data_IF_941397873409
#
_entry.id   IF_941397873409
#
_cell.length_a   1.000
_cell.length_b   1.000
_cell.length_c   1.000
_cell.angle_alpha   90.00
_cell.angle_beta   90.00
_cell.angle_gamma   90.00
#
_symmetry.space_group_name_H-M   'P 1'
#
loop_
_entity.id
_entity.type
_entity.pdbx_description
1 polymer ?
#
# COMPACT_ATOMS: atom_id res chain seq x y z
N UNK A 1 53.21 57.20 -29.80
CA UNK A 1 52.25 56.60 -28.89
C UNK A 1 52.89 55.08 -28.28
N UNK A 2 53.27 55.51 -26.50
CA UNK A 2 53.54 54.62 -26.09
C UNK A 2 52.36 53.76 -25.54
N UNK A 3 52.52 52.14 -26.02
CA UNK A 3 51.22 51.01 -25.11
C UNK A 3 51.92 51.23 -24.24
N UNK A 4 51.25 51.80 -22.85
CA UNK A 4 51.59 51.58 -21.64
C UNK A 4 51.15 49.54 -21.68
N UNK A 5 52.21 49.03 -20.88
CA UNK A 5 52.39 47.84 -20.40
C UNK A 5 51.54 47.26 -19.70
N UNK A 6 51.14 48.19 -18.37
CA UNK A 6 49.84 47.82 -17.95
C UNK A 6 48.49 48.07 -18.95
N UNK A 7 48.74 48.73 -19.54
CA UNK A 7 46.79 48.29 -20.20
C UNK A 7 46.91 47.26 -20.88
N UNK A 8 48.26 46.32 -21.52
CA UNK A 8 48.42 45.28 -21.65
C UNK A 8 47.90 44.04 -20.88
N UNK A 9 48.16 44.19 -19.61
CA UNK A 9 48.58 43.44 -18.75
C UNK A 9 47.27 42.77 -18.40
N UNK A 10 46.43 44.71 -17.48
CA UNK A 10 45.01 44.35 -17.43
C UNK A 10 44.19 43.97 -18.20
N UNK A 11 44.57 44.07 -19.88
CA UNK A 11 43.47 43.27 -21.28
C UNK A 11 43.46 42.00 -20.65
N UNK A 12 45.00 41.44 -20.93
CA UNK A 12 45.32 39.99 -20.36
C UNK A 12 44.48 39.04 -19.06
N UNK A 13 44.83 40.15 -18.26
CA UNK A 13 44.19 39.04 -16.75
C UNK A 13 42.34 39.30 -17.24
N UNK A 14 41.83 40.44 -17.86
CA UNK A 14 40.47 40.73 -18.25
C UNK A 14 39.89 39.32 -18.83
N UNK A 15 40.81 38.95 -19.66
CA UNK A 15 40.72 37.98 -20.83
C UNK A 15 40.66 36.41 -20.01
N UNK A 16 41.50 36.32 -19.27
CA UNK A 16 41.65 35.29 -18.35
C UNK A 16 40.85 35.05 -17.51
N UNK A 17 40.23 36.23 -16.79
CA UNK A 17 39.18 35.81 -15.46
C UNK A 17 37.68 35.32 -16.85
N UNK A 18 37.46 36.07 -17.52
CA UNK A 18 35.97 36.08 -18.79
C UNK A 18 36.38 34.60 -18.86
N UNK A 19 37.39 33.61 -18.93
CA UNK A 19 37.56 32.49 -19.72
C UNK A 19 37.67 31.39 -18.70
N UNK A 20 37.98 31.76 -17.32
CA UNK A 20 37.73 31.05 -16.23
C UNK A 20 36.24 30.99 -15.83
N UNK A 21 35.96 32.28 -15.87
CA UNK A 21 34.12 32.34 -15.30
C UNK A 21 33.60 31.86 -15.85
N UNK A 22 33.58 31.54 -17.37
CA UNK A 22 32.92 30.87 -18.18
C UNK A 22 33.08 29.52 -18.13
N UNK A 23 34.06 28.70 -18.09
CA UNK A 23 34.59 27.29 -17.47
C UNK A 23 34.25 26.99 -16.70
N UNK A 24 33.37 27.91 -15.51
CA UNK A 24 32.77 27.91 -13.90
C UNK A 24 31.70 27.59 -14.37
N UNK A 25 31.01 28.52 -14.88
CA UNK A 25 29.62 28.39 -15.24
C UNK A 25 28.93 27.42 -16.12
N UNK A 26 30.01 26.92 -16.84
CA UNK A 26 29.66 25.67 -17.69
C UNK A 26 29.90 24.72 -17.51
N UNK A 27 30.97 24.39 -16.45
CA UNK A 27 31.20 23.06 -15.05
C UNK A 27 29.65 23.17 -13.96
N UNK A 28 29.78 24.34 -13.84
CA UNK A 28 27.87 24.24 -13.04
C UNK A 28 27.28 23.86 -13.62
N UNK A 29 26.22 24.36 -14.73
CA UNK A 29 25.56 23.90 -15.67
C UNK A 29 25.46 22.41 -15.97
N UNK A 30 26.79 21.91 -16.38
CA UNK A 30 26.70 20.01 -16.09
C UNK A 30 26.15 19.50 -15.53
N UNK A 31 27.09 19.91 -13.91
CA UNK A 31 26.69 19.14 -13.07
C UNK A 31 25.03 19.47 -12.48
N UNK A 32 24.54 20.70 -12.38
CA UNK A 32 23.16 20.44 -12.31
C UNK A 32 22.13 19.83 -13.33
N UNK A 33 22.63 19.80 -14.68
CA UNK A 33 22.26 19.18 -15.64
C UNK A 33 22.51 17.19 -15.26
N UNK A 34 23.47 17.15 -14.74
CA UNK A 34 23.32 15.60 -14.75
C UNK A 34 22.68 14.96 -13.35
N UNK A 35 22.73 16.10 -12.27
CA UNK A 35 21.88 16.20 -10.81
C UNK A 35 20.36 15.92 -11.52
N UNK A 36 19.86 16.67 -11.97
CA UNK A 36 18.39 16.76 -13.07
C UNK A 36 17.93 15.63 -13.49
N UNK A 37 19.18 15.07 -14.19
CA UNK A 37 19.15 13.89 -15.13
C UNK A 37 19.08 12.38 -13.65
N UNK A 38 19.43 12.96 -13.03
CA UNK A 38 19.34 11.72 -11.88
C UNK A 38 18.62 11.93 -11.22
N UNK A 39 18.63 13.14 -10.81
CA UNK A 39 16.91 12.63 -10.11
C UNK A 39 15.54 12.49 -10.68
N UNK A 40 15.29 12.84 -11.81
CA UNK A 40 14.78 12.33 -13.31
C UNK A 40 14.43 11.01 -13.33
N UNK A 41 15.91 10.18 -13.59
CA UNK A 41 16.32 8.77 -13.86
C UNK A 41 15.43 8.09 -12.36
N UNK A 42 16.01 8.67 -11.19
CA UNK A 42 15.39 7.98 -10.68
C UNK A 42 13.98 7.67 -9.98
N UNK A 43 13.58 9.21 -10.67
CA UNK A 43 11.69 9.28 -10.45
C UNK A 43 11.19 7.99 -11.69
N UNK A 44 11.45 8.20 -12.65
CA UNK A 44 11.64 7.28 -13.70
C UNK A 44 11.68 5.66 -13.20
N UNK A 45 12.59 5.25 -12.84
CA UNK A 45 12.72 4.17 -12.11
C UNK A 45 11.68 3.53 -10.87
N UNK A 46 11.49 4.59 -9.98
CA UNK A 46 10.78 4.68 -9.12
C UNK A 46 9.23 4.58 -9.06
N UNK A 47 8.87 4.53 -10.49
CA UNK A 47 7.14 4.85 -12.08
C UNK A 47 7.28 4.09 -12.18
N UNK A 48 8.57 3.16 -13.22
CA UNK A 48 8.73 1.84 -13.60
C UNK A 48 8.16 0.68 -12.84
N UNK A 49 8.85 0.81 -11.46
CA UNK A 49 8.72 -0.53 -10.52
C UNK A 49 7.55 -0.08 -9.84
N UNK A 50 6.73 0.86 -9.92
CA UNK A 50 5.31 1.18 -8.67
C UNK A 50 4.43 0.48 -9.29
N UNK A 51 4.20 0.29 -10.47
CA UNK A 51 3.26 -0.83 -11.23
C UNK A 51 3.49 -2.33 -10.55
N UNK A 52 4.66 -2.47 -10.71
CA UNK A 52 5.18 -3.88 -10.47
C UNK A 52 5.35 -4.12 -9.28
N UNK A 53 5.34 -3.15 -7.96
CA UNK A 53 5.88 -3.19 -6.84
C UNK A 53 3.84 -3.37 -5.78
N UNK A 54 3.05 -2.77 -6.64
CA UNK A 54 1.54 -2.69 -6.03
C UNK A 54 0.65 -2.77 -7.07
N UNK A 55 -0.26 -3.86 -6.56
CA UNK A 55 -1.34 -4.04 -7.84
C UNK A 55 -2.79 -3.21 -7.13
N UNK A 56 -3.46 -2.96 -7.67
CA UNK A 56 -4.96 -2.68 -7.16
C UNK A 56 -5.95 -4.03 -7.09
N UNK A 57 -6.13 -3.86 -5.89
CA UNK A 57 -7.19 -5.09 -5.44
C UNK A 57 -8.75 -4.27 -4.73
N UNK A 58 -9.53 -5.17 -5.01
CA UNK A 58 -10.62 -4.23 -4.32
C UNK A 58 -11.38 -5.55 -3.28
N UNK A 59 -11.63 -4.47 -2.08
CA UNK A 59 -12.28 -5.03 -0.90
C UNK A 59 -13.68 -4.44 -0.90
N UNK A 60 -14.14 -5.63 -0.68
CA UNK A 60 -15.98 -5.65 -0.42
C UNK A 60 -16.07 -5.95 1.22
N UNK A 61 -16.74 -4.15 1.67
CA UNK A 61 -17.54 -4.34 3.06
C UNK A 61 -18.68 -4.27 2.40
N UNK A 62 -19.07 -4.57 3.38
CA UNK A 62 -21.13 -4.76 3.94
C UNK A 62 -21.39 -3.41 4.46
N UNK A 63 -22.14 -3.01 3.79
CA UNK A 63 -22.89 -1.81 4.13
C UNK A 63 -25.17 -1.95 4.46
N UNK A 64 -25.79 -1.71 5.57
CA UNK A 64 -27.31 -1.51 5.36
C UNK A 64 -27.90 -1.72 3.73
N UNK A 65 -26.98 -1.04 3.26
CA UNK A 65 -27.53 -0.75 1.84
C UNK A 65 -26.66 -2.25 0.48
N UNK A 66 -26.41 -2.92 1.16
CA UNK A 66 -25.53 -4.39 0.03
C UNK A 66 -23.82 -4.24 0.36
N UNK A 67 -23.13 -4.44 -0.65
CA UNK A 67 -22.15 -4.22 -0.55
C UNK A 67 -21.42 -3.15 -1.20
N UNK A 68 -20.76 -2.75 -0.13
CA UNK A 68 -19.56 -1.52 -0.88
C UNK A 68 -18.20 -2.10 -1.40
N UNK A 69 -17.88 -1.56 -2.50
CA UNK A 69 -16.58 -2.05 -3.17
C UNK A 69 -15.78 -0.50 -2.84
N UNK A 70 -14.29 -0.81 -1.92
CA UNK A 70 -13.74 0.06 -1.64
C UNK A 70 -11.97 -0.54 -2.94
N UNK A 71 -11.16 0.50 -3.49
CA UNK A 71 -9.82 -0.13 -3.98
C UNK A 71 -9.22 -0.10 -3.51
N UNK A 72 -8.02 -0.15 -3.64
CA UNK A 72 -6.93 -0.10 -2.66
C UNK A 72 -5.28 -0.73 -3.24
N UNK A 73 -4.52 -0.34 -3.01
CA UNK A 73 -3.50 -0.30 -3.58
C UNK A 73 -2.49 -1.59 -2.48
N UNK A 74 -2.05 -2.69 -2.94
CA UNK A 74 -1.73 -3.75 -1.65
C UNK A 74 0.03 -4.12 -3.29
N UNK A 75 0.77 -4.15 -2.35
CA UNK A 75 2.21 -5.00 -2.58
C UNK A 75 1.97 -6.70 -3.18
N UNK A 76 2.50 -6.98 -4.25
CA UNK A 76 2.52 -8.05 -4.64
C UNK A 76 3.39 -9.19 -3.85
N UNK A 77 3.16 -10.28 -3.24
CA UNK A 77 3.55 -10.74 -2.34
C UNK A 77 4.11 -12.06 -3.68
N UNK A 78 5.15 -12.76 -2.92
CA UNK A 78 5.71 -13.80 -3.74
C UNK A 78 5.25 -15.08 -4.26
N UNK A 79 3.82 -15.31 -3.45
CA UNK A 79 2.94 -16.95 -4.02
C UNK A 79 1.62 -16.15 -3.30
N UNK A 80 0.51 -17.26 -3.70
CA UNK A 80 -1.05 -16.61 -2.99
C UNK A 80 -1.25 -16.55 -1.73
N UNK A 81 -0.57 -17.33 -0.94
CA UNK A 81 -0.62 -17.20 0.14
C UNK A 81 -0.23 -16.28 0.90
N UNK A 82 0.89 -15.56 0.73
CA UNK A 82 1.24 -13.93 1.01
C UNK A 82 0.42 -12.86 0.68
N UNK A 83 -0.02 -13.40 -1.00
CA UNK A 83 -1.01 -12.14 -1.31
C UNK A 83 -1.93 -12.26 -0.78
N UNK A 84 -2.88 -13.23 0.07
CA UNK A 84 -3.97 -13.41 0.66
C UNK A 84 -3.70 -12.81 2.39
N UNK A 85 -2.57 -13.30 2.98
CA UNK A 85 -2.22 -12.77 4.40
C UNK A 85 -1.84 -10.94 4.51
N UNK A 86 -1.68 -10.53 3.12
CA UNK A 86 -1.50 -9.29 2.89
C UNK A 86 -3.20 -8.19 2.70
N UNK A 87 -3.72 -9.03 1.90
CA UNK A 87 -5.13 -9.06 1.82
C UNK A 87 -6.04 -8.82 3.15
N UNK A 88 -6.02 -9.83 4.07
CA UNK A 88 -6.51 -9.83 5.52
C UNK A 88 -5.95 -9.42 6.32
N UNK A 89 -4.51 -8.40 6.06
CA UNK A 89 -4.50 -7.88 6.84
C UNK A 89 -4.94 -6.20 6.77
N UNK A 90 -4.62 -5.96 5.80
CA UNK A 90 -5.47 -4.52 5.35
C UNK A 90 -7.20 -4.36 5.33
N UNK A 91 -7.70 -5.53 5.60
CA UNK A 91 -8.99 -5.98 5.70
C UNK A 91 -9.31 -5.66 6.89
N UNK A 92 -8.60 -5.61 7.72
CA UNK A 92 -8.71 -6.06 9.21
C UNK A 92 -8.65 -4.06 10.01
N UNK A 93 -7.68 -3.51 9.33
CA UNK A 93 -7.90 -1.67 9.39
C UNK A 93 -9.30 -1.16 8.85
N UNK A 94 -10.01 -2.32 8.56
CA UNK A 94 -11.34 -1.37 8.42
C UNK A 94 -11.50 -0.89 7.35
N UNK A 95 -12.42 0.60 6.83
CA UNK A 95 -12.90 1.24 5.48
C UNK A 95 -12.11 3.06 5.80
N UNK A 96 -11.55 3.38 5.13
CA UNK A 96 -11.00 4.82 5.05
C UNK A 96 -12.23 5.85 5.24
N UNK A 97 -13.41 5.53 4.61
CA UNK A 97 -13.94 6.44 3.58
C UNK A 97 -15.50 6.85 4.68
N UNK A 98 -15.09 7.17 5.56
CA UNK A 98 -16.26 8.00 6.42
C UNK A 98 -17.86 7.06 6.56
N UNK A 99 -17.69 6.08 6.09
CA UNK A 99 -18.66 4.79 6.27
C UNK A 99 -18.22 4.22 7.67
N UNK A 100 -19.83 4.00 8.51
CA UNK A 100 -19.47 3.35 9.46
C UNK A 100 -19.28 2.12 9.15
N UNK A 101 -18.24 1.18 9.02
CA UNK A 101 -17.89 -0.11 8.82
C UNK A 101 -17.85 -0.35 10.78
N UNK A 102 -18.83 -1.37 11.15
CA UNK A 102 -19.07 -0.64 12.59
C UNK A 102 -17.74 -2.10 13.01
N UNK A 103 -17.17 -2.52 12.22
CA UNK A 103 -16.04 -3.79 13.05
C UNK A 103 -14.70 -3.17 13.48
N UNK A 104 -14.39 -2.18 14.34
CA UNK A 104 -13.62 -1.69 15.12
C UNK A 104 -12.27 -2.40 15.20
N UNK A 105 -11.91 -2.99 14.27
CA UNK A 105 -11.09 -4.13 14.20
C UNK A 105 -9.53 -4.09 14.81
N UNK A 106 -9.59 -2.84 14.79
CA UNK A 106 -7.82 -2.19 14.90
C UNK A 106 -6.90 -3.06 16.24
N UNK A 107 -7.89 -3.50 16.90
CA UNK A 107 -6.90 -4.62 17.89
C UNK A 107 -6.82 -5.68 17.83
N UNK A 108 -7.59 -6.56 16.69
CA UNK A 108 -7.67 -7.52 16.27
C UNK A 108 -6.16 -7.67 15.34
N UNK A 109 -5.37 -8.96 16.17
CA UNK A 109 -4.26 -9.46 15.03
C UNK A 109 -4.49 -10.24 14.32
N UNK A 110 -3.89 -10.34 13.03
CA UNK A 110 -3.45 -11.45 12.48
C UNK A 110 -2.50 -12.40 13.01
N UNK A 111 -2.48 -13.56 12.97
CA UNK A 111 -1.51 -14.78 14.11
C UNK A 111 -0.88 -15.20 13.35
N UNK A 112 -1.20 -16.45 12.60
CA UNK A 112 -0.51 -16.61 11.07
C UNK A 112 -2.18 -17.67 10.06
N UNK A 113 -1.63 -17.74 9.16
CA UNK A 113 -2.47 -18.43 8.40
C UNK A 113 -2.00 -19.74 7.16
N UNK A 114 -2.50 -20.79 6.51
CA UNK A 114 -2.13 -21.65 5.77
C UNK A 114 -2.78 -21.95 4.91
N UNK A 115 -2.36 -22.25 3.27
CA UNK A 115 -3.20 -22.31 2.56
C UNK A 115 -3.09 -23.81 1.53
N UNK A 116 -4.18 -24.35 1.78
CA UNK A 116 -4.28 -26.00 1.46
C UNK A 116 -5.17 -26.32 0.67
N UNK A 117 -4.93 -27.12 -0.50
CA UNK A 117 -6.11 -27.27 -1.46
C UNK A 117 -7.24 -26.32 -1.66
N UNK A 118 -6.69 -25.09 -2.00
CA UNK A 118 -7.44 -23.83 -2.20
C UNK A 118 -8.32 -23.13 -0.92
N UNK A 119 -8.33 -24.19 0.07
CA UNK A 119 -9.35 -23.58 1.65
C UNK A 119 -8.07 -22.84 2.71
N UNK A 120 -8.30 -21.17 2.47
CA UNK A 120 -7.61 -20.29 3.53
C UNK A 120 -7.74 -20.44 4.48
N UNK A 121 -7.11 -20.85 5.86
CA UNK A 121 -7.19 -20.39 6.87
C UNK A 121 -6.55 -19.32 7.91
N UNK A 122 -7.40 -19.10 8.17
CA UNK A 122 -6.72 -17.88 9.41
C UNK A 122 -6.72 -17.54 10.59
N UNK A 123 -5.89 -17.53 11.17
CA UNK A 123 -5.70 -17.58 12.93
C UNK A 123 -5.66 -16.00 13.50
N UNK A 124 -6.62 -15.50 13.87
CA UNK A 124 -6.66 -14.40 14.45
C UNK A 124 -6.87 -14.25 16.16
N UNK A 125 -6.35 -12.90 16.18
CA UNK A 125 -6.53 -12.93 18.23
C UNK A 125 -7.61 -13.07 18.59
N UNK A 126 -7.73 -13.14 19.92
CA UNK A 126 -9.13 -13.05 20.66
C UNK A 126 -9.60 -11.45 20.84
N UNK A 127 -8.98 -10.40 20.68
CA UNK A 127 -9.65 -9.06 20.17
C UNK A 127 -10.17 -9.22 18.87
N UNK A 128 -10.12 -10.16 18.41
CA UNK A 128 -11.24 -10.24 17.13
C UNK A 128 -12.41 -10.36 17.70
N UNK A 129 -12.84 -11.54 18.87
CA UNK A 129 -13.94 -11.60 18.93
C UNK A 129 -14.80 -10.27 20.16
N UNK A 130 -13.76 -9.88 20.75
CA UNK A 130 -14.44 -8.72 21.83
C UNK A 130 -14.74 -7.76 21.00
N UNK A 131 -13.91 -7.67 19.81
CA UNK A 131 -14.43 -6.32 19.10
C UNK A 131 -15.98 -6.59 18.67
N UNK A 132 -16.28 -7.46 18.30
CA UNK A 132 -17.99 -7.46 18.05
C UNK A 132 -18.98 -7.73 19.07
N UNK A 133 -18.29 -7.29 20.32
CA UNK A 133 -18.64 -7.40 21.54
C UNK A 133 -19.11 -5.85 22.62
N UNK A 134 -18.05 -5.17 21.86
CA UNK A 134 -18.57 -3.84 22.73
C UNK A 134 -19.89 -3.53 21.72
N UNK A 135 -20.75 -2.24 22.67
CA UNK A 135 -21.67 -1.56 22.24
C UNK A 135 -21.55 -0.26 21.17
N UNK A 136 -20.33 -0.09 20.90
CA UNK A 136 -19.77 1.12 20.09
C UNK A 136 -20.51 1.01 18.82
N UNK A 137 -21.48 -0.29 18.15
CA UNK A 137 -21.62 -0.57 16.80
C UNK A 137 -22.99 0.35 17.01
N UNK A 138 -23.11 1.23 15.78
CA UNK A 138 -24.40 1.95 15.14
C UNK A 138 -25.70 1.63 14.59
N UNK A 139 -25.13 0.47 13.95
CA UNK A 139 -26.19 -0.53 13.48
C UNK A 139 -26.80 -1.28 14.04
N UNK A 140 -27.98 -1.47 14.34
CA UNK A 140 -28.59 -2.96 14.46
C UNK A 140 -28.85 -4.19 14.20
N UNK A 141 -27.61 -4.87 14.48
CA UNK A 141 -26.87 -5.83 14.06
C UNK A 141 -27.44 -7.19 15.33
N UNK A 142 -28.75 -7.63 15.37
CA UNK A 142 -29.27 -8.19 15.90
C UNK A 142 -28.31 -9.83 16.86
N UNK A 143 -27.11 -10.25 16.51
CA UNK A 143 -26.38 -10.88 17.09
C UNK A 143 -25.01 -10.79 16.87
N UNK A 144 -24.05 -11.42 17.28
CA UNK A 144 -22.61 -11.58 16.88
C UNK A 144 -22.54 -12.40 16.27
N UNK A 145 -23.46 -13.93 15.89
CA UNK A 145 -23.43 -14.28 14.78
C UNK A 145 -23.54 -14.28 13.39
N UNK A 146 -24.49 -13.20 13.52
CA UNK A 146 -24.34 -12.15 12.60
C UNK A 146 -23.37 -11.12 11.71
N UNK A 147 -22.70 -10.63 12.85
CA UNK A 147 -21.81 -9.72 12.31
C UNK A 147 -20.58 -10.51 11.95
N UNK A 148 -20.10 -11.67 12.82
CA UNK A 148 -19.10 -12.62 12.46
C UNK A 148 -19.12 -13.07 10.29
N UNK A 149 -20.57 -13.61 10.71
CA UNK A 149 -20.95 -14.27 9.51
C UNK A 149 -21.32 -13.17 8.07
N UNK A 150 -21.18 -11.51 8.55
CA UNK A 150 -20.69 -11.12 7.44
C UNK A 150 -19.62 -10.44 7.32
N UNK A 151 -18.83 -10.03 7.89
CA UNK A 151 -17.30 -10.33 8.09
C UNK A 151 -16.31 -11.31 6.83
N UNK A 152 -17.25 -12.67 7.45
CA UNK A 152 -16.97 -13.83 6.34
C UNK A 152 -16.86 -13.74 5.21
N UNK A 153 -18.40 -13.48 4.86
CA UNK A 153 -18.92 -13.41 3.41
C UNK A 153 -18.04 -11.84 2.64
N UNK A 154 -17.98 -10.88 3.55
CA UNK A 154 -16.85 -9.72 2.72
C UNK A 154 -15.85 -10.07 2.55
N UNK A 155 -14.91 -10.85 3.55
CA UNK A 155 -14.04 -11.27 3.01
C UNK A 155 -13.80 -12.35 1.83
N UNK A 156 -14.35 -13.47 2.01
CA UNK A 156 -14.43 -14.49 1.05
C UNK A 156 -14.87 -13.53 0.17
N UNK A 157 -15.63 -12.67 -0.73
CA UNK A 157 -15.98 -12.11 -1.35
C UNK A 157 -14.75 -11.27 -2.31
N UNK A 158 -13.91 -10.42 -1.13
CA UNK A 158 -12.61 -9.69 -1.65
C UNK A 158 -11.75 -10.98 -1.64
N UNK A 159 -11.62 -11.85 -1.13
CA UNK A 159 -10.49 -12.82 -2.06
C UNK A 159 -10.62 -13.47 -3.77
N UNK A 160 -11.87 -13.81 -3.22
CA UNK A 160 -12.92 -14.56 -4.91
C UNK A 160 -12.80 -13.92 -6.03
N UNK A 161 -12.82 -12.31 -5.46
CA UNK A 161 -12.59 -11.24 -6.57
C UNK A 161 -11.43 -10.76 -7.23
N UNK A 162 -10.54 -10.75 -6.69
CA UNK A 162 -9.20 -10.34 -6.41
C UNK A 162 -8.28 -11.97 -7.16
N UNK A 163 -8.62 -13.05 -6.97
CA UNK A 163 -8.59 -14.46 -6.84
C UNK A 163 -9.15 -15.57 -7.54
N UNK A 164 -9.71 -14.93 -9.28
CA UNK A 164 -10.73 -15.66 -9.46
C UNK A 164 -10.52 -17.74 -9.49
N UNK A 165 -11.41 -18.13 -8.88
CA UNK A 165 -11.02 -19.91 -9.36
C UNK A 165 -9.89 -20.47 -8.02
N UNK A 166 -9.53 -18.97 -7.25
CA UNK A 166 -8.02 -20.23 -6.60
C UNK A 166 -8.51 -20.45 -5.36
N UNK A 167 -9.81 -19.23 -4.94
CA UNK A 167 -9.88 -19.95 -2.99
C UNK A 167 -11.27 -20.43 -3.41
N UNK A 168 -11.65 -21.59 -2.45
CA UNK A 168 -13.09 -22.43 -2.32
C UNK A 168 -13.36 -22.25 -1.36
N UNK A 169 -12.91 -21.94 -0.33
CA UNK A 169 -13.13 -21.91 1.12
C UNK A 169 -12.39 -20.98 1.92
N UNK A 170 -13.06 -20.30 2.76
CA UNK A 170 -12.28 -19.53 4.16
C UNK A 170 -12.72 -20.55 5.12
N UNK A 171 -11.76 -20.32 6.03
CA UNK A 171 -11.78 -21.39 7.49
C UNK A 171 -11.13 -20.09 8.37
N UNK A 172 -11.77 -19.26 9.62
CA UNK A 172 -11.49 -18.38 10.68
C UNK A 172 -11.65 -18.83 12.02
N UNK A 173 -10.15 -19.01 12.83
CA UNK A 173 -9.65 -19.36 13.83
C UNK A 173 -9.68 -18.43 14.63
N UNK A 174 -9.62 -17.93 15.88
CA UNK A 174 -9.54 -17.69 16.92
C UNK A 174 -8.48 -18.60 17.96
N UNK A 175 -7.33 -17.99 18.13
CA UNK A 175 -5.97 -18.45 18.89
C UNK A 175 -5.97 -19.87 18.86
N UNK A 176 -6.36 -20.50 17.24
CA UNK A 176 -6.21 -22.07 16.93
C UNK A 176 -7.61 -22.73 16.90
N UNK A 177 -8.60 -22.15 18.16
CA UNK A 177 -10.09 -22.65 17.75
C UNK A 177 -10.92 -22.51 16.56
N UNK A 178 -11.79 -23.52 15.81
CA UNK A 178 -12.54 -23.20 15.16
C UNK A 178 -13.87 -21.82 15.16
N UNK A 179 -14.01 -20.84 14.43
CA UNK A 179 -14.91 -19.99 14.49
C UNK A 179 -16.13 -20.05 13.98
N UNK A 180 -15.06 -19.68 12.56
CA UNK A 180 -16.29 -20.14 11.39
C UNK A 180 -15.67 -20.38 9.92
N UNK A 181 -16.49 -21.60 9.41
CA UNK A 181 -16.41 -21.51 8.17
C UNK A 181 -17.31 -20.91 7.25
N UNK A 182 -16.42 -20.45 6.29
CA UNK A 182 -17.27 -19.98 4.56
C UNK A 182 -17.23 -20.60 3.56
N UNK A 183 -17.94 -21.33 3.04
CA UNK A 183 -17.83 -21.51 1.48
C UNK A 183 -18.62 -20.80 0.43
#
# INVERSE_FOLDING_TARGET
>A
MKNNISDVFFKYNAVIYEFLNSKKEHMVRVLLGSLAASFLFSICMVFLNYDNLFSKKVFYFHSSKGFVANLRYLRDGKNLKDNLDLLVKDFLLGSNEGFSFGFLLSDARFLYSFLENGIYYINLSREFYDSFNNDDYNESYESFDVKVNLFAISLIKTMRFNYPGKIKKLVILIEGCILKEQS
#
